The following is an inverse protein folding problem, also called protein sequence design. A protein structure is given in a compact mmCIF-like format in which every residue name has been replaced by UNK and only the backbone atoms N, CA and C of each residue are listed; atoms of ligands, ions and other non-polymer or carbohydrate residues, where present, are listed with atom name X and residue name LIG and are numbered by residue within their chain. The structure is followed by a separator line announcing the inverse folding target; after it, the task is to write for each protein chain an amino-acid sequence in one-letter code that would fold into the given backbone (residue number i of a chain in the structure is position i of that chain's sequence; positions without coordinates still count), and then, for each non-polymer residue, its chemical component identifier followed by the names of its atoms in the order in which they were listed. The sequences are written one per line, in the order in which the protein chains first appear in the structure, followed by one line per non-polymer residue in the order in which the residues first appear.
data_IF_849572548521
#
_entry.id   IF_849572548521
#
_cell.length_a   1.000
_cell.length_b   1.000
_cell.length_c   1.000
_cell.angle_alpha   90.00
_cell.angle_beta   90.00
_cell.angle_gamma   90.00
#
_symmetry.space_group_name_H-M   'P 1'
#
loop_
_entity.id
_entity.type
_entity.pdbx_description
1 polymer ?
#
# COMPACT_ATOMS: atom_id res chain seq x y z
N UNK A 1 -0.87 26.80 -15.42
CA UNK A 1 -1.93 26.41 -14.72
C UNK A 1 -0.90 25.32 -13.71
N UNK A 2 -0.37 25.79 -12.72
CA UNK A 2 0.59 25.82 -11.91
C UNK A 2 0.71 23.89 -11.43
N UNK A 3 1.28 23.22 -11.94
CA UNK A 3 1.70 21.81 -11.59
C UNK A 3 1.27 21.69 -9.90
N UNK A 4 1.39 22.55 -8.74
CA UNK A 4 1.43 22.41 -7.32
C UNK A 4 -0.10 22.24 -6.74
N UNK A 5 -1.23 22.61 -7.29
CA UNK A 5 -2.63 22.53 -7.03
C UNK A 5 -2.90 21.33 -7.42
N UNK A 6 -2.78 20.18 -8.02
CA UNK A 6 -3.17 18.97 -7.94
C UNK A 6 -3.30 17.77 -7.35
N UNK A 7 -1.98 18.36 -6.28
CA UNK A 7 -1.44 17.24 -5.11
C UNK A 7 -2.17 17.32 -3.65
N UNK A 8 -2.71 18.75 -3.41
CA UNK A 8 -2.92 18.87 -2.19
C UNK A 8 -4.82 18.02 -2.08
N UNK A 9 -5.21 18.27 -2.95
CA UNK A 9 -6.83 17.88 -3.10
C UNK A 9 -7.61 16.89 -4.10
N UNK A 10 -6.43 16.22 -4.58
CA UNK A 10 -6.50 14.52 -4.91
C UNK A 10 -7.69 13.71 -4.31
N UNK A 11 -8.97 13.53 -4.70
CA UNK A 11 -9.72 12.57 -3.94
C UNK A 11 -8.97 11.32 -3.52
N UNK A 12 -8.38 10.59 -4.64
CA UNK A 12 -7.59 9.22 -4.27
C UNK A 12 -6.70 9.22 -2.88
N UNK A 13 -6.24 10.32 -2.38
CA UNK A 13 -5.83 10.19 -1.44
C UNK A 13 -6.17 10.15 0.13
N UNK A 14 -7.95 9.88 0.13
CA UNK A 14 -8.64 10.08 0.98
C UNK A 14 -9.19 8.64 1.50
N UNK A 15 -7.86 7.48 1.89
CA UNK A 15 -8.13 5.89 1.80
C UNK A 15 -8.66 6.01 3.48
N UNK A 16 -9.27 7.13 4.14
CA UNK A 16 -10.10 6.51 5.72
C UNK A 16 -11.59 6.83 5.57
N UNK A 17 -11.35 7.42 4.36
CA UNK A 17 -12.94 7.42 3.76
C UNK A 17 -13.32 6.83 2.86
N UNK A 18 -15.06 5.64 2.79
CA UNK A 18 -15.51 5.42 1.48
C UNK A 18 -15.48 6.39 0.06
N UNK A 19 -14.87 5.68 -0.81
CA UNK A 19 -14.58 6.75 -2.18
C UNK A 19 -15.11 7.14 -2.80
N UNK A 20 -15.37 8.89 -2.60
CA UNK A 20 -16.22 9.65 -3.46
C UNK A 20 -16.10 9.69 -4.85
N UNK A 21 -16.91 8.47 -5.48
CA UNK A 21 -16.61 8.45 -6.84
C UNK A 21 -16.88 9.23 -8.06
N UNK A 22 -18.11 10.58 -7.24
CA UNK A 22 -18.50 11.47 -7.99
C UNK A 22 -17.70 12.56 -8.44
N UNK A 23 -16.63 12.55 -7.33
CA UNK A 23 -15.34 13.24 -7.65
C UNK A 23 -13.83 12.97 -8.24
N UNK A 24 -14.05 11.67 -8.79
CA UNK A 24 -12.60 11.06 -9.33
C UNK A 24 -12.88 10.94 -10.56
N UNK A 25 -11.77 11.74 -11.33
CA UNK A 25 -11.70 12.00 -12.89
C UNK A 25 -10.38 10.89 -13.29
N UNK A 26 -10.45 10.57 -14.47
CA UNK A 26 -8.94 10.40 -15.27
C UNK A 26 -7.87 11.24 -14.98
N UNK A 27 -8.10 12.22 -14.80
CA UNK A 27 -6.66 12.91 -14.43
C UNK A 27 -6.01 12.78 -13.40
N UNK A 28 -7.12 12.50 -12.09
CA UNK A 28 -6.50 12.61 -10.73
C UNK A 28 -5.95 10.79 -10.93
N UNK A 29 -6.03 9.92 -11.51
CA UNK A 29 -5.14 8.80 -11.52
C UNK A 29 -4.01 8.27 -11.85
N UNK A 30 -3.20 8.85 -12.56
CA UNK A 30 -2.00 8.46 -12.88
C UNK A 30 -1.06 9.42 -11.62
N UNK A 31 -1.48 10.72 -11.37
CA UNK A 31 -0.90 11.67 -10.46
C UNK A 31 -0.65 11.27 -9.11
N UNK A 32 -2.23 10.32 -8.89
CA UNK A 32 -2.33 9.84 -7.25
C UNK A 32 -0.96 9.01 -7.58
N UNK A 33 -1.10 7.84 -8.24
CA UNK A 33 -0.24 6.76 -7.81
C UNK A 33 1.47 6.94 -8.06
N UNK A 34 1.67 7.80 -8.91
CA UNK A 34 3.17 8.68 -8.85
C UNK A 34 3.29 9.01 -7.46
N UNK A 35 2.73 9.95 -6.98
CA UNK A 35 2.92 10.21 -5.89
C UNK A 35 2.76 9.30 -4.65
N UNK A 36 1.89 8.35 -4.73
CA UNK A 36 1.81 7.49 -3.81
C UNK A 36 3.28 6.07 -3.62
N UNK A 37 3.42 5.92 -4.42
CA UNK A 37 4.36 5.03 -4.88
C UNK A 37 5.70 5.56 -3.88
N UNK A 38 6.05 6.56 -4.65
CA UNK A 38 7.79 6.97 -3.66
C UNK A 38 7.21 6.89 -1.98
N UNK A 39 6.56 7.24 -1.73
CA UNK A 39 5.94 7.46 -0.02
C UNK A 39 6.20 5.80 0.30
N UNK A 40 5.21 5.14 -0.26
CA UNK A 40 5.38 3.48 -0.01
C UNK A 40 6.47 2.83 0.17
N UNK A 41 6.91 3.53 -0.42
CA UNK A 41 8.93 2.46 -0.78
C UNK A 41 9.51 3.33 -0.17
N UNK A 42 9.56 4.98 0.54
CA UNK A 42 10.24 5.14 2.00
C UNK A 42 10.22 4.75 3.17
N UNK A 43 8.64 4.90 2.96
CA UNK A 43 7.89 4.08 4.38
C UNK A 43 8.36 2.62 4.41
N UNK A 44 8.44 1.56 3.29
CA UNK A 44 9.10 0.07 3.72
C UNK A 44 10.53 0.15 4.40
N UNK A 45 11.40 0.87 3.29
CA UNK A 45 12.74 1.31 3.70
C UNK A 45 12.97 1.73 5.02
N UNK A 46 11.98 2.76 5.70
CA UNK A 46 12.34 3.19 7.27
C UNK A 46 11.83 2.14 8.02
N UNK A 47 10.64 1.21 7.78
CA UNK A 47 9.89 -0.26 7.99
C UNK A 47 11.54 -1.33 8.37
N UNK A 48 11.72 -1.38 7.20
CA UNK A 48 13.14 -2.55 7.12
C UNK A 48 14.04 -2.31 7.89
N UNK A 49 14.50 -0.70 8.27
CA UNK A 49 15.84 -0.14 9.07
C UNK A 49 15.01 -0.52 10.46
N UNK A 50 14.34 -0.25 11.02
CA UNK A 50 14.22 -0.58 12.19
C UNK A 50 13.96 -1.71 12.65
N UNK A 51 13.25 -2.55 11.77
CA UNK A 51 13.50 -4.06 11.63
C UNK A 51 14.68 -4.44 12.42
N UNK A 52 15.71 -3.57 11.74
CA UNK A 52 17.29 -4.10 12.14
C UNK A 52 17.80 -4.03 13.86
N UNK A 53 16.94 -2.75 14.36
CA UNK A 53 17.37 -2.32 15.68
C UNK A 53 16.92 -2.96 17.07
N UNK A 54 15.58 -3.65 16.48
CA UNK A 54 14.10 -4.23 17.53
C UNK A 54 13.74 -5.31 17.70
N UNK A 55 13.62 -5.86 18.65
CA UNK A 55 12.50 -7.73 18.20
C UNK A 55 11.26 -6.99 17.64
N UNK A 56 10.75 -7.88 16.56
CA UNK A 56 9.68 -7.55 15.76
C UNK A 56 8.20 -7.83 16.67
N UNK A 57 7.23 -7.14 16.62
CA UNK A 57 5.96 -7.09 17.50
C UNK A 57 5.01 -7.31 16.30
N UNK A 58 3.72 -7.26 16.71
CA UNK A 58 2.64 -7.24 16.10
C UNK A 58 2.34 -5.67 15.76
N UNK A 59 2.57 -4.96 16.81
CA UNK A 59 2.61 -3.36 16.71
C UNK A 59 3.55 -2.87 16.02
N UNK A 60 4.79 -3.44 15.91
CA UNK A 60 6.20 -2.81 15.57
C UNK A 60 6.27 -3.28 14.01
N UNK A 61 5.50 -4.12 13.66
CA UNK A 61 6.22 -4.87 12.02
C UNK A 61 4.83 -4.73 11.05
N UNK A 62 3.46 -6.07 11.58
CA UNK A 62 2.73 -6.19 11.26
C UNK A 62 1.29 -4.86 11.05
N UNK A 63 0.99 -3.92 11.68
CA UNK A 63 0.55 -2.62 11.54
C UNK A 63 0.82 -1.48 10.89
N UNK A 64 2.22 -1.49 10.76
CA UNK A 64 3.21 -0.77 9.76
C UNK A 64 3.45 -1.05 8.54
N UNK A 65 3.05 -2.62 8.25
CA UNK A 65 3.42 -2.93 7.19
C UNK A 65 2.30 -2.71 6.36
N UNK A 66 0.92 -3.19 6.90
CA UNK A 66 -0.43 -2.48 6.53
C UNK A 66 -0.72 -1.09 6.45
N UNK A 67 -0.32 -0.60 6.86
CA UNK A 67 -0.47 0.96 6.71
C UNK A 67 0.26 2.00 6.19
N UNK A 68 1.06 1.46 5.61
CA UNK A 68 2.43 2.00 4.20
C UNK A 68 1.73 1.39 3.06
N UNK A 69 1.08 0.27 3.29
CA UNK A 69 0.09 0.05 1.38
C UNK A 69 -0.96 0.21 1.35
N UNK A 70 -1.60 1.10 2.07
CA UNK A 70 -2.88 0.78 2.11
C UNK A 70 -3.55 2.50 1.07
N UNK A 71 -2.86 3.28 1.31
CA UNK A 71 -2.79 4.57 0.72
C UNK A 71 -2.96 4.13 -1.02
N UNK A 72 -1.78 2.80 -1.21
CA UNK A 72 -1.53 2.74 -2.36
C UNK A 72 -3.22 1.48 -2.99
N UNK A 73 -3.37 0.80 -1.94
CA UNK A 73 -4.23 0.04 -2.71
C UNK A 73 -5.48 0.25 -2.37
N UNK A 74 -6.01 1.58 -2.00
CA UNK A 74 -7.17 2.06 -1.54
C UNK A 74 -7.21 3.02 -3.33
N UNK A 75 -6.63 3.42 -3.26
CA UNK A 75 -6.11 4.14 -5.09
C UNK A 75 -6.25 3.68 -6.30
N UNK A 76 -5.25 2.39 -6.13
CA UNK A 76 -5.51 1.17 -7.38
C UNK A 76 -6.50 0.43 -7.33
N UNK A 77 -7.26 0.63 -6.36
CA UNK A 77 -8.50 -0.55 -5.86
C UNK A 77 -9.74 0.16 -6.82
N UNK A 78 -9.57 2.04 -5.96
CA UNK A 78 -10.59 2.90 -7.05
C UNK A 78 -10.87 3.00 -8.50
N UNK A 79 -9.31 3.26 -8.87
CA UNK A 79 -9.04 3.07 -10.39
C UNK A 79 -9.27 1.67 -11.04
N UNK A 80 -9.06 0.38 -10.35
CA UNK A 80 -9.44 -0.85 -11.17
C UNK A 80 -10.89 -0.95 -11.09
N UNK A 81 -11.51 -0.55 -10.14
CA UNK A 81 -12.96 -0.19 -9.82
C UNK A 81 -13.87 0.45 -11.04
N UNK A 82 -13.81 1.44 -11.47
CA UNK A 82 -13.53 2.33 -12.31
C UNK A 82 -13.18 1.47 -13.68
N UNK A 83 -12.10 1.19 -13.52
CA UNK A 83 -11.35 0.02 -15.02
C UNK A 83 -13.08 -0.37 -15.69
N UNK A 84 -13.36 -1.10 -14.63
CA UNK A 84 -14.30 -2.71 -14.75
C UNK A 84 -16.07 -1.91 -14.82
N UNK A 85 -16.22 -0.68 -14.43
CA UNK A 85 -17.79 -0.23 -14.39
C UNK A 85 -17.78 0.84 -15.50
N UNK A 86 -16.63 1.40 -15.78
CA UNK A 86 -16.88 2.68 -16.49
C UNK A 86 -15.73 2.83 -17.28
N UNK A 87 -15.46 1.99 -18.35
CA UNK A 87 -14.38 1.83 -18.87
C UNK A 87 -14.20 3.23 -20.15
N UNK A 88 -13.38 3.39 -20.41
CA UNK A 88 -13.16 4.61 -21.46
C UNK A 88 -11.39 4.24 -21.98
N UNK A 89 -10.93 4.31 -23.39
CA UNK A 89 -9.30 4.76 -23.97
C UNK A 89 -8.76 5.64 -23.10
N UNK A 90 -9.51 6.92 -22.76
CA UNK A 90 -8.37 7.57 -21.24
C UNK A 90 -7.53 7.31 -19.97
N UNK A 91 -8.99 6.28 -19.47
CA UNK A 91 -8.54 5.64 -18.20
C UNK A 91 -7.61 4.56 -18.69
N UNK A 92 -7.85 3.84 -19.74
CA UNK A 92 -6.85 2.21 -19.51
C UNK A 92 -5.38 2.99 -19.94
N UNK A 93 -5.19 4.23 -20.55
CA UNK A 93 -3.92 4.82 -20.92
C UNK A 93 -3.41 5.35 -19.67
N UNK A 94 -4.41 6.07 -18.67
CA UNK A 94 -3.56 6.18 -17.62
C UNK A 94 -3.81 4.90 -16.31
N UNK A 95 -4.72 4.07 -16.56
CA UNK A 95 -4.20 2.52 -16.12
C UNK A 95 -2.98 2.13 -16.25
N UNK A 96 -2.63 2.42 -17.50
CA UNK A 96 -1.87 1.54 -18.33
C UNK A 96 0.15 1.96 -18.30
N UNK A 97 0.17 3.35 -18.38
CA UNK A 97 1.15 4.42 -17.63
C UNK A 97 1.72 3.95 -16.50
N UNK A 98 0.82 3.45 -15.45
CA UNK A 98 1.40 3.39 -14.05
C UNK A 98 1.14 1.99 -13.73
N UNK A 99 0.52 0.78 -14.61
CA UNK A 99 0.58 -0.25 -14.11
C UNK A 99 2.01 -1.05 -13.35
N UNK A 100 2.90 -1.16 -14.74
CA UNK A 100 4.32 -1.63 -14.25
C UNK A 100 4.83 -1.44 -13.13
N UNK A 101 4.67 0.16 -12.65
CA UNK A 101 5.59 0.54 -11.90
C UNK A 101 4.77 0.37 -10.16
N UNK A 102 3.39 0.14 -10.38
CA UNK A 102 2.18 -0.49 -8.81
C UNK A 102 2.68 -1.97 -8.83
N UNK A 103 2.87 -2.63 -10.01
CA UNK A 103 3.25 -4.10 -9.32
C UNK A 103 4.53 -4.46 -9.56
N UNK A 104 5.87 -3.47 -9.54
CA UNK A 104 6.58 -3.46 -9.07
C UNK A 104 6.80 -3.35 -7.22
N UNK A 105 6.15 -2.56 -7.42
CA UNK A 105 5.99 -1.76 -5.82
C UNK A 105 5.68 -2.56 -4.88
N UNK A 106 4.64 -3.27 -5.25
CA UNK A 106 4.13 -4.50 -4.34
C UNK A 106 4.85 -5.64 -4.68
N UNK A 107 5.24 -6.16 -5.82
CA UNK A 107 6.67 -7.03 -5.30
C UNK A 107 7.83 -7.19 -4.55
N UNK A 108 8.01 -5.61 -4.56
CA UNK A 108 9.10 -5.26 -3.57
C UNK A 108 8.89 -5.54 -2.42
N UNK A 109 7.27 -4.91 -1.83
CA UNK A 109 6.80 -5.62 -0.37
C UNK A 109 7.05 -6.93 -0.23
N UNK A 110 6.19 -7.64 -0.88
CA UNK A 110 6.44 -9.39 -0.88
C UNK A 110 7.68 -9.89 -0.74
N UNK A 111 8.61 -9.61 -1.57
CA UNK A 111 9.76 -10.20 -1.70
C UNK A 111 10.92 -9.61 -0.66
N UNK A 112 11.07 -8.62 0.85
CA UNK A 112 11.55 -7.88 1.29
C UNK A 112 11.83 -8.97 2.46
N UNK A 113 12.63 -9.62 2.35
CA UNK A 113 13.52 -10.38 3.00
C UNK A 113 13.44 -10.19 4.69
N UNK A 114 13.72 -8.68 4.69
CA UNK A 114 14.08 -7.87 6.12
C UNK A 114 11.99 -8.63 7.01
N UNK A 115 11.45 -7.96 6.04
CA UNK A 115 9.89 -8.24 6.66
C UNK A 115 9.59 -9.80 6.55
N UNK A 116 10.07 -10.40 5.52
CA UNK A 116 9.80 -12.06 5.71
C UNK A 116 10.42 -12.48 7.08
N UNK A 117 11.66 -12.00 7.07
CA UNK A 117 12.45 -12.64 8.91
C UNK A 117 11.75 -12.05 9.68
N UNK A 118 11.59 -10.86 9.81
CA UNK A 118 10.87 -10.45 11.44
C UNK A 118 9.32 -10.96 11.23
N UNK A 119 8.40 -11.34 10.11
CA UNK A 119 6.89 -12.26 10.41
C UNK A 119 7.44 -13.47 10.93
N UNK A 120 8.63 -13.99 10.60
CA UNK A 120 8.79 -15.50 10.56
C UNK A 120 9.20 -15.60 12.69
N UNK A 121 10.22 -14.36 12.58
CA UNK A 121 10.25 -14.09 14.23
C UNK A 121 9.46 -13.95 15.09
N UNK A 122 8.07 -12.96 14.89
CA UNK A 122 7.11 -12.88 15.20
C UNK A 122 6.15 -14.57 15.50
N UNK A 123 6.25 -15.23 14.69
CA UNK A 123 5.23 -16.46 14.90
C UNK A 123 6.56 -17.32 15.37
N UNK A 124 7.32 -17.17 15.55
CA UNK A 124 8.48 -18.54 15.97
C UNK A 124 8.77 -18.03 17.37
N UNK A 125 8.32 -16.74 17.73
CA UNK A 125 9.06 -16.06 18.90
C UNK A 125 7.88 -16.09 20.07
N UNK A 126 8.32 -15.75 21.62
CA UNK A 126 7.03 -15.72 22.77
C UNK A 126 5.94 -15.03 22.58
N UNK A 127 6.05 -13.97 21.76
CA UNK A 127 4.94 -13.22 21.74
C UNK A 127 3.49 -13.57 20.95
N UNK A 128 3.90 -15.14 19.80
CA UNK A 128 3.09 -15.44 19.24
C UNK A 128 1.76 -16.50 20.25
N UNK A 129 1.94 -16.70 21.07
CA UNK A 129 1.20 -17.25 22.36
C UNK A 129 0.13 -16.19 23.00
N UNK A 130 0.57 -14.63 23.03
CA UNK A 130 -0.34 -13.80 23.11
C UNK A 130 -0.70 -13.01 22.49
N UNK A 131 -0.60 -13.31 20.47
CA UNK A 131 -1.23 -13.08 19.64
C UNK A 131 -2.90 -13.62 19.61
N UNK A 132 -3.95 -12.88 19.13
CA UNK A 132 -5.34 -13.44 18.81
C UNK A 132 -5.03 -14.15 17.96
N UNK A 133 -6.63 -15.27 17.85
CA UNK A 133 -6.35 -16.62 16.42
C UNK A 133 -6.29 -15.75 15.33
N UNK A 134 -6.89 -14.40 15.24
CA UNK A 134 -6.61 -13.84 13.91
C UNK A 134 -5.38 -13.36 13.70
N UNK A 135 -4.86 -12.92 14.35
CA UNK A 135 -3.57 -12.19 14.20
C UNK A 135 -2.35 -13.02 14.33
N UNK A 136 -2.61 -14.61 14.83
CA UNK A 136 -1.85 -16.12 14.21
C UNK A 136 -2.12 -15.99 12.72
N UNK A 137 -3.53 -15.95 12.36
CA UNK A 137 -3.39 -16.33 10.95
C UNK A 137 -2.94 -15.60 10.14
N UNK A 138 -3.28 -14.30 10.15
CA UNK A 138 -2.93 -12.90 9.59
C UNK A 138 -1.33 -13.36 9.15
N UNK A 139 -0.18 -13.49 9.81
CA UNK A 139 1.20 -13.56 10.18
C UNK A 139 2.07 -14.71 9.57
N UNK A 140 0.90 -16.02 10.11
CA UNK A 140 1.06 -17.32 9.14
C UNK A 140 0.67 -17.03 7.52
N UNK A 141 -0.31 -16.89 7.28
CA UNK A 141 -0.53 -16.20 5.69
C UNK A 141 0.79 -15.41 5.01
N UNK A 142 1.07 -14.60 5.66
CA UNK A 142 2.28 -13.77 5.29
C UNK A 142 3.74 -13.95 4.94
N UNK A 143 4.34 -15.42 5.38
CA UNK A 143 5.03 -16.62 5.38
C UNK A 143 4.81 -17.22 4.54
#
# INVERSE_FOLDING_TARGET
MSAGDTAAGNPLFAHEEPPRFDRIQVAHMEPAVRALLPRMLADLEALERRLADQPPTWASLVEPLGALSEPLRFAWGVINHLKSVQDSPELRAAREAVQADVVQAFMRIGQSQPVYRALTAVRDGAQWERLSPTQRRIVASSI
#
